data_IF_273472959894
#
_entry.id   IF_273472959894
#
_cell.length_a   1.000
_cell.length_b   1.000
_cell.length_c   1.000
_cell.angle_alpha   90.00
_cell.angle_beta   90.00
_cell.angle_gamma   90.00
#
_symmetry.space_group_name_H-M   'P 1'
#
loop_
_entity.id
_entity.type
_entity.pdbx_description
1 polymer ?
#
# COMPACT_ATOMS: atom_id res chain seq x y z
N UNK A 1 -18.41 -12.51 12.32
CA UNK A 1 -18.75 -11.10 12.62
C UNK A 1 -18.96 -11.32 14.26
N UNK A 2 -18.73 -10.94 15.27
CA UNK A 2 -19.02 -11.31 16.61
C UNK A 2 -19.65 -10.62 17.14
N UNK A 3 -20.80 -11.03 18.14
CA UNK A 3 -21.91 -10.76 18.93
C UNK A 3 -22.11 -10.97 19.98
N UNK A 4 -22.11 -10.15 21.07
CA UNK A 4 -22.45 -10.56 22.88
C UNK A 4 -23.60 -10.97 22.64
N UNK A 5 -23.89 -12.19 23.02
CA UNK A 5 -24.89 -12.97 23.21
C UNK A 5 -25.85 -12.89 24.67
N UNK A 6 -25.53 -12.08 25.10
CA UNK A 6 -26.56 -11.00 26.50
C UNK A 6 -26.52 -9.84 26.20
N UNK A 7 -26.62 -9.58 25.58
CA UNK A 7 -27.36 -8.15 24.66
C UNK A 7 -27.64 -7.71 23.12
N UNK A 8 -27.19 -8.98 22.62
CA UNK A 8 -27.84 -8.94 20.98
C UNK A 8 -28.84 -10.19 20.82
N UNK A 9 -29.16 -9.80 19.82
CA UNK A 9 -29.86 -10.73 19.29
C UNK A 9 -29.07 -11.65 18.30
N UNK A 10 -29.82 -13.06 17.95
CA UNK A 10 -28.67 -13.99 16.69
C UNK A 10 -29.14 -13.87 15.32
N UNK A 11 -30.02 -13.03 15.02
CA UNK A 11 -30.51 -12.54 13.99
C UNK A 11 -29.78 -11.73 13.28
N UNK A 12 -28.52 -12.10 11.89
CA UNK A 12 -28.28 -10.90 11.39
C UNK A 12 -28.23 -10.74 10.08
N UNK A 13 -28.86 -9.98 9.32
CA UNK A 13 -29.01 -9.54 7.88
C UNK A 13 -28.17 -8.55 7.23
N UNK A 14 -27.28 -9.51 6.29
CA UNK A 14 -26.15 -8.90 5.62
C UNK A 14 -26.80 -8.46 4.58
N UNK A 15 -26.64 -6.90 3.86
CA UNK A 15 -26.71 -6.63 2.74
C UNK A 15 -25.19 -6.54 1.81
N UNK A 16 -25.69 -7.65 0.88
CA UNK A 16 -24.68 -7.74 -0.37
C UNK A 16 -24.51 -7.41 -1.49
N UNK A 17 -23.31 -6.51 -1.92
CA UNK A 17 -23.35 -5.99 -3.28
C UNK A 17 -23.98 -7.02 -4.66
N UNK A 18 -23.75 -6.57 -5.78
CA UNK A 18 -23.96 -5.17 -6.18
C UNK A 18 -25.40 -4.75 -5.98
N UNK A 19 -26.45 -5.25 -5.68
CA UNK A 19 -27.98 -4.61 -5.29
C UNK A 19 -28.03 -4.40 -4.15
N UNK A 20 -27.69 -4.99 -2.73
CA UNK A 20 -27.69 -4.82 -1.83
C UNK A 20 -28.61 -5.81 -1.37
N UNK A 21 -28.89 -7.11 -1.64
CA UNK A 21 -30.09 -8.00 -1.52
C UNK A 21 -29.48 -8.39 -0.17
N UNK A 22 -30.67 -8.85 1.01
CA UNK A 22 -30.39 -9.20 1.74
C UNK A 22 -30.40 -10.81 2.19
N UNK A 23 -29.48 -11.04 2.88
CA UNK A 23 -29.09 -12.84 3.39
C UNK A 23 -29.20 -12.46 4.77
N UNK A 24 -29.99 -13.08 5.40
CA UNK A 24 -30.64 -13.63 6.54
C UNK A 24 -29.77 -14.60 7.07
N UNK A 25 -28.83 -14.67 8.35
CA UNK A 25 -28.32 -15.30 8.96
C UNK A 25 -28.32 -15.42 10.45
N UNK A 26 -28.33 -16.76 11.00
CA UNK A 26 -28.25 -16.89 12.48
C UNK A 26 -27.14 -17.22 12.78
N UNK A 27 -26.57 -16.26 13.85
CA UNK A 27 -25.32 -16.88 14.27
C UNK A 27 -24.99 -17.89 15.30
N UNK A 28 -24.15 -18.71 15.17
CA UNK A 28 -23.65 -19.73 16.32
C UNK A 28 -23.14 -19.28 17.43
N UNK A 29 -24.12 -19.97 18.07
CA UNK A 29 -23.85 -19.65 19.83
C UNK A 29 -23.60 -20.73 20.14
N UNK A 30 -21.73 -20.00 20.67
CA UNK A 30 -20.70 -21.03 21.46
C UNK A 30 -20.69 -20.35 22.77
N UNK A 31 -20.30 -21.50 23.90
CA UNK A 31 -19.70 -20.82 25.33
C UNK A 31 -19.27 -19.47 25.50
N UNK A 32 -18.28 -18.92 24.52
CA UNK A 32 -17.94 -17.45 24.68
C UNK A 32 -18.37 -16.82 23.98
N UNK A 33 -18.84 -17.11 22.75
CA UNK A 33 -19.68 -15.99 22.04
C UNK A 33 -20.65 -16.26 21.04
N UNK A 34 -21.45 -15.93 20.47
CA UNK A 34 -22.26 -15.63 19.12
C UNK A 34 -21.70 -15.03 17.97
N UNK A 35 -21.49 -15.72 16.96
CA UNK A 35 -20.58 -15.75 15.43
C UNK A 35 -21.80 -16.09 14.63
N UNK A 36 -21.63 -14.88 13.70
CA UNK A 36 -22.70 -14.49 12.14
C UNK A 36 -21.52 -14.59 10.85
N UNK A 37 -21.14 -15.38 9.96
CA UNK A 37 -20.47 -15.51 9.17
C UNK A 37 -21.21 -15.36 7.92
N UNK A 38 -20.95 -14.72 6.79
CA UNK A 38 -21.43 -14.73 5.14
C UNK A 38 -20.54 -15.40 4.98
N UNK A 39 -21.20 -16.79 4.07
CA UNK A 39 -20.17 -17.63 3.71
C UNK A 39 -19.74 -17.49 2.77
N UNK A 40 -20.17 -16.40 1.44
CA UNK A 40 -19.13 -15.92 0.66
C UNK A 40 -19.13 -14.27 0.42
N UNK A 41 -18.04 -13.93 -0.24
CA UNK A 41 -17.89 -12.54 -0.42
C UNK A 41 -17.18 -12.14 -1.86
N UNK A 42 -18.11 -13.17 -2.59
CA UNK A 42 -17.32 -13.24 -4.07
C UNK A 42 -17.13 -11.66 -5.31
N UNK A 43 -18.23 -10.68 -4.71
CA UNK A 43 -18.19 -9.62 -5.25
C UNK A 43 -17.48 -8.63 -4.53
N UNK A 44 -16.78 -7.81 -5.39
CA UNK A 44 -16.01 -6.36 -4.61
C UNK A 44 -17.02 -5.28 -4.24
N UNK A 45 -16.96 -4.97 -3.11
CA UNK A 45 -17.95 -3.83 -2.67
C UNK A 45 -18.59 -3.26 -1.70
N UNK A 46 -19.16 -2.68 -0.86
CA UNK A 46 -19.66 -2.48 0.24
C UNK A 46 -20.53 -3.70 0.83
N UNK A 47 -20.17 -4.12 1.87
CA UNK A 47 -21.34 -4.93 2.44
C UNK A 47 -21.62 -4.21 4.27
N UNK A 48 -23.10 -4.59 4.77
CA UNK A 48 -23.09 -4.26 5.87
C UNK A 48 -23.98 -5.50 6.50
N UNK A 49 -23.55 -5.31 7.78
CA UNK A 49 -24.56 -6.17 8.72
C UNK A 49 -25.64 -5.83 9.64
N UNK A 50 -26.31 -6.14 9.59
CA UNK A 50 -27.79 -5.54 10.68
C UNK A 50 -28.19 -6.77 11.32
N UNK A 51 -28.06 -6.20 12.66
CA UNK A 51 -28.78 -6.93 13.98
C UNK A 51 -29.06 -5.86 14.74
N UNK A 52 -30.01 -6.61 15.78
CA UNK A 52 -31.07 -5.55 16.81
C UNK A 52 -30.34 -6.63 17.84
N UNK A 53 -30.21 -5.79 19.08
CA UNK A 53 -30.22 -6.01 20.69
C UNK A 53 -31.51 -6.04 21.07
N UNK A 54 -31.34 -6.87 22.07
CA UNK A 54 -32.21 -7.56 23.13
C UNK A 54 -33.66 -5.93 23.82
N UNK A 55 -32.81 -4.95 23.84
CA UNK A 55 -33.08 -3.61 23.81
C UNK A 55 -34.02 -2.72 22.75
N UNK A 56 -34.06 -4.25 21.85
CA UNK A 56 -35.08 -3.34 20.64
C UNK A 56 -34.20 -2.16 19.77
N UNK A 57 -32.45 -1.84 20.14
CA UNK A 57 -32.26 -1.37 19.33
C UNK A 57 -31.67 -1.40 18.28
N UNK A 58 -32.02 -1.38 16.82
CA UNK A 58 -31.00 -1.66 16.06
C UNK A 58 -29.52 -0.99 15.74
N UNK A 59 -28.54 -2.25 15.13
CA UNK A 59 -27.01 -1.67 15.21
C UNK A 59 -26.72 -2.51 13.57
N UNK A 60 -26.07 -1.80 13.03
CA UNK A 60 -25.19 -1.53 12.05
C UNK A 60 -23.96 -1.76 11.77
N UNK A 61 -22.92 -2.50 10.96
CA UNK A 61 -21.27 -2.77 10.59
C UNK A 61 -21.45 -2.32 9.39
N UNK A 62 -20.95 -1.83 8.82
CA UNK A 62 -20.16 -1.73 7.47
C UNK A 62 -19.10 -2.08 7.07
N UNK A 63 -18.89 -2.75 6.26
CA UNK A 63 -17.02 -3.12 6.08
C UNK A 63 -16.85 -3.15 3.96
N UNK A 64 -16.09 -2.91 3.32
CA UNK A 64 -15.49 -3.21 2.40
C UNK A 64 -14.54 -3.95 1.94
N UNK A 65 -14.70 -4.89 0.92
CA UNK A 65 -14.19 -6.29 0.52
C UNK A 65 -13.86 -6.09 -1.04
N UNK A 66 -12.41 -6.12 -1.12
CA UNK A 66 -11.73 -5.57 -2.52
C UNK A 66 -11.44 -6.55 -3.29
N UNK A 67 -11.42 -7.61 -2.85
CA UNK A 67 -10.83 -8.96 -3.49
C UNK A 67 -11.28 -10.34 -2.95
N UNK A 68 -11.95 -10.69 -3.51
CA UNK A 68 -12.25 -12.48 -3.39
C UNK A 68 -11.19 -13.12 -2.48
N UNK A 69 -11.53 -13.49 -1.58
CA UNK A 69 -10.22 -14.26 -0.71
C UNK A 69 -9.36 -15.16 -1.14
N UNK A 70 -10.44 -16.44 -2.31
CA UNK A 70 -9.46 -17.27 -3.17
C UNK A 70 -8.82 -16.15 -4.10
N UNK A 71 -8.55 -15.07 -4.66
CA UNK A 71 -8.42 -14.49 -6.12
C UNK A 71 -7.15 -14.41 -5.50
N UNK A 72 -6.55 -13.88 -4.60
CA UNK A 72 -4.77 -13.67 -3.83
C UNK A 72 -4.21 -14.97 -3.69
N UNK A 73 -5.21 -16.24 -3.84
CA UNK A 73 -4.30 -17.44 -3.73
C UNK A 73 -4.08 -17.94 -5.25
N UNK A 74 -2.64 -17.45 -5.55
CA UNK A 74 -1.83 -17.62 -6.46
C UNK A 74 -1.57 -18.69 -6.41
N UNK A 75 -1.91 -20.03 -6.66
CA UNK A 75 -0.91 -21.51 -6.72
C UNK A 75 -0.39 -21.57 -7.52
N UNK A 76 1.22 -21.88 -7.07
CA UNK A 76 2.55 -21.69 -8.37
C UNK A 76 2.41 -23.09 -8.82
N UNK A 77 1.30 -23.09 -10.00
CA UNK A 77 1.21 -24.15 -11.38
C UNK A 77 2.35 -24.42 -11.90
N UNK A 78 2.75 -25.96 -11.73
CA UNK A 78 4.27 -25.77 -12.24
C UNK A 78 3.89 -26.49 -13.42
N UNK A 79 4.91 -26.58 -14.12
CA UNK A 79 4.96 -26.21 -15.92
C UNK A 79 3.70 -27.94 -16.46
N UNK A 80 3.81 -28.62 -15.94
CA UNK A 80 3.32 -29.91 -16.22
C UNK A 80 1.40 -29.41 -15.93
N UNK A 81 1.35 -28.78 -15.32
CA UNK A 81 -0.11 -28.46 -15.21
C UNK A 81 -0.82 -27.25 -15.82
N UNK A 82 0.08 -26.32 -16.40
CA UNK A 82 0.38 -25.61 -16.86
C UNK A 82 -0.29 -25.79 -18.96
N UNK A 83 0.53 -26.85 -19.13
CA UNK A 83 0.60 -27.29 -20.68
C UNK A 83 -0.56 -28.03 -20.30
N UNK A 84 -1.39 -28.85 -19.22
CA UNK A 84 -2.09 -29.49 -19.62
C UNK A 84 -3.93 -28.11 -20.02
N UNK A 85 -3.88 -27.04 -18.78
CA UNK A 85 -4.32 -25.97 -19.13
C UNK A 85 -4.49 -25.60 -20.31
N UNK A 86 -3.66 -24.99 -21.03
CA UNK A 86 -2.76 -24.40 -22.12
C UNK A 86 -3.03 -25.05 -23.68
N UNK A 87 -3.78 -26.19 -23.48
CA UNK A 87 -3.54 -27.13 -24.56
C UNK A 87 -4.40 -26.17 -25.44
N UNK A 88 -3.90 -26.00 -26.88
CA UNK A 88 -3.89 -25.41 -28.19
C UNK A 88 -3.25 -24.12 -27.77
N UNK A 89 -2.99 -23.57 -26.79
CA UNK A 89 -2.71 -21.97 -26.85
C UNK A 89 -1.57 -22.22 -26.87
N UNK A 90 -1.03 -21.01 -28.06
CA UNK A 90 0.88 -20.79 -28.19
C UNK A 90 1.22 -19.98 -26.63
N UNK A 91 2.10 -20.80 -26.26
CA UNK A 91 2.58 -20.05 -24.85
C UNK A 91 4.56 -20.09 -24.97
N UNK A 92 4.87 -20.00 -24.18
CA UNK A 92 6.33 -19.76 -24.32
C UNK A 92 6.85 -19.43 -22.30
N UNK A 93 7.90 -20.04 -21.94
CA UNK A 93 8.31 -20.01 -20.80
C UNK A 93 9.54 -19.32 -20.72
N UNK A 94 9.37 -18.26 -19.84
CA UNK A 94 10.61 -17.34 -19.72
C UNK A 94 10.81 -17.32 -18.52
N UNK A 95 11.80 -18.16 -17.88
CA UNK A 95 12.52 -18.26 -16.17
C UNK A 95 12.60 -16.30 -15.79
N UNK A 96 11.42 -15.99 -14.83
CA UNK A 96 11.53 -14.63 -14.26
C UNK A 96 13.42 -14.37 -14.07
N UNK A 97 14.44 -15.08 -14.21
CA UNK A 97 16.16 -14.85 -14.36
C UNK A 97 16.32 -14.56 -15.26
N UNK A 98 15.45 -14.77 -16.65
CA UNK A 98 15.92 -14.47 -17.95
C UNK A 98 15.39 -13.00 -18.24
N UNK A 99 14.07 -12.50 -17.94
CA UNK A 99 13.85 -11.05 -17.44
C UNK A 99 14.73 -10.15 -17.09
N UNK A 100 15.82 -10.23 -17.34
CA UNK A 100 16.88 -9.14 -17.43
C UNK A 100 15.48 -7.69 -17.37
N UNK A 101 15.39 -6.91 -16.13
CA UNK A 101 14.97 -5.70 -16.86
C UNK A 101 15.80 -4.56 -17.32
N UNK A 102 14.97 -4.38 -18.17
CA UNK A 102 16.21 -3.79 -19.58
C UNK A 102 16.79 -2.20 -18.93
N UNK A 103 18.20 -2.67 -18.57
CA UNK A 103 18.71 -1.15 -17.71
C UNK A 103 19.40 -0.76 -19.01
N UNK A 104 18.85 -1.24 -20.19
CA UNK A 104 19.44 -0.31 -21.68
C UNK A 104 18.66 0.61 -21.97
N UNK A 105 17.16 0.46 -21.64
CA UNK A 105 15.96 1.70 -21.87
C UNK A 105 16.44 2.81 -20.97
N UNK A 106 16.14 4.06 -21.99
CA UNK A 106 16.46 5.39 -21.64
C UNK A 106 15.17 5.65 -20.41
N UNK A 107 14.42 4.77 -20.10
CA UNK A 107 13.75 4.67 -18.63
C UNK A 107 15.01 4.22 -17.55
N UNK A 108 15.59 5.46 -16.87
CA UNK A 108 16.75 4.77 -15.69
C UNK A 108 17.55 5.43 -15.40
N UNK A 109 18.09 6.60 -16.43
CA UNK A 109 19.57 7.21 -16.58
C UNK A 109 19.19 8.07 -14.66
N UNK A 110 20.12 7.64 -13.71
CA UNK A 110 20.22 8.58 -12.45
C UNK A 110 20.06 9.83 -12.68
N UNK A 111 19.41 10.77 -12.70
CA UNK A 111 19.57 12.14 -12.98
C UNK A 111 20.35 12.64 -11.66
N UNK A 112 20.50 11.94 -10.49
CA UNK A 112 21.04 12.32 -9.49
C UNK A 112 22.54 12.51 -9.73
N UNK A 113 23.11 11.80 -10.38
CA UNK A 113 24.58 11.98 -10.81
C UNK A 113 24.51 13.66 -11.85
N UNK A 114 23.96 13.58 -12.33
CA UNK A 114 24.25 14.95 -13.86
C UNK A 114 24.12 16.17 -12.58
N UNK A 115 22.61 15.99 -11.98
CA UNK A 115 22.14 17.10 -10.98
C UNK A 115 23.34 17.64 -10.02
N UNK A 116 23.72 16.46 -9.47
CA UNK A 116 24.97 16.95 -8.58
C UNK A 116 26.09 17.64 -8.76
N UNK A 117 26.35 17.23 -10.42
CA UNK A 117 27.28 17.55 -10.98
C UNK A 117 27.55 19.14 -11.03
N UNK A 118 25.69 19.06 -11.87
CA UNK A 118 25.56 20.55 -12.19
C UNK A 118 25.07 21.86 -11.28
N UNK A 119 24.48 21.22 -9.56
CA UNK A 119 24.76 21.81 -8.48
C UNK A 119 26.21 21.97 -8.37
N UNK A 120 27.29 21.38 -7.74
CA UNK A 120 28.47 22.07 -7.86
C UNK A 120 29.07 22.65 -8.46
N UNK A 121 28.77 22.48 -9.82
CA UNK A 121 29.09 23.76 -10.52
C UNK A 121 28.55 24.76 -10.43
N UNK A 122 27.23 25.00 -10.03
CA UNK A 122 26.87 26.44 -9.86
C UNK A 122 27.45 27.16 -8.49
N UNK A 123 26.99 26.17 -6.96
CA UNK A 123 28.03 26.13 -5.93
C UNK A 123 29.51 27.15 -5.96
N UNK A 124 30.43 26.56 -7.37
CA UNK A 124 31.81 26.64 -7.21
C UNK A 124 31.99 27.85 -7.72
N UNK A 125 30.94 28.17 -9.34
CA UNK A 125 30.62 29.61 -9.61
C UNK A 125 30.46 30.58 -8.84
N UNK A 126 29.47 30.38 -8.29
CA UNK A 126 28.99 31.26 -6.77
C UNK A 126 29.97 31.78 -5.99
N UNK A 127 31.10 30.60 -5.47
CA UNK A 127 32.48 31.06 -4.45
C UNK A 127 33.36 31.70 -5.47
N UNK A 128 33.40 31.67 -7.03
CA UNK A 128 34.30 32.80 -7.53
C UNK A 128 33.58 33.88 -7.75
N UNK A 129 32.40 34.30 -7.33
CA UNK A 129 31.76 35.82 -8.05
C UNK A 129 31.79 36.34 -6.67
N UNK A 130 31.35 35.38 -5.24
CA UNK A 130 31.89 36.15 -3.59
C UNK A 130 33.50 36.53 -3.86
N UNK A 131 34.19 35.76 -4.18
CA UNK A 131 35.43 36.45 -4.19
C UNK A 131 35.64 37.02 -4.92
N UNK A 132 35.67 37.36 -5.98
CA UNK A 132 35.56 38.26 -6.90
C UNK A 132 34.84 39.90 -6.38
N UNK A 133 33.58 39.65 -5.75
CA UNK A 133 33.49 40.49 -5.54
C UNK A 133 33.27 41.15 -4.25
N UNK A 134 34.64 40.58 -3.39
CA UNK A 134 35.20 40.84 -2.21
C UNK A 134 34.26 40.72 -0.66
N UNK A 135 33.35 39.94 -0.88
CA UNK A 135 32.53 39.95 0.14
C UNK A 135 32.90 38.78 1.09
N UNK A 136 34.62 38.89 0.72
CA UNK A 136 34.90 38.11 2.47
C UNK A 136 35.37 39.92 3.02
N UNK A 137 35.63 39.71 4.38
CA UNK A 137 35.38 41.06 4.92
C UNK A 137 36.67 40.56 5.56
N UNK A 138 37.69 41.68 4.89
CA UNK A 138 39.50 41.29 5.35
C UNK A 138 39.27 41.57 6.76
N UNK A 139 39.76 40.95 7.53
CA UNK A 139 39.31 41.12 9.01
C UNK A 139 41.19 41.84 9.36
N UNK A 140 40.98 42.56 9.72
CA UNK A 140 42.21 44.04 9.94
C UNK A 140 42.54 43.58 11.03
N UNK A 141 43.77 42.51 11.30
CA UNK A 141 44.07 42.81 12.68
C UNK A 141 45.47 43.95 12.65
N UNK A 142 44.82 44.87 12.70
CA UNK A 142 45.32 46.23 13.00
C UNK A 142 45.75 45.94 14.81
N UNK A 143 46.76 45.11 15.58
CA UNK A 143 47.07 45.25 16.88
C UNK A 143 48.90 45.94 16.56
N UNK A 144 48.76 47.05 16.75
CA UNK A 144 49.72 47.87 16.82
C UNK A 144 50.58 47.61 17.62
N UNK A 145 52.30 47.23 17.25
CA UNK A 145 53.27 47.35 17.95
C UNK A 145 53.52 48.21 18.97
N UNK A 146 53.86 47.47 20.46
CA UNK A 146 53.92 48.64 21.86
C UNK A 146 55.88 48.50 21.55
N UNK A 147 56.30 48.98 21.63
CA UNK A 147 57.74 49.53 21.39
C UNK A 147 57.73 49.34 22.90
N UNK A 148 58.88 48.67 23.34
CA UNK A 148 59.88 48.24 25.30
C UNK A 148 60.65 49.52 25.07
N UNK A 149 60.30 50.41 26.21
CA UNK A 149 61.32 50.83 27.10
C UNK A 149 61.00 50.45 28.39
#
# INVERSE_FOLDING_TARGET
MRLDPTIDEIEVDFSVPPDGAIVHQTAVVTAAAAEASLPATETAGGYAARWRRLDGVERERQFAVNVAPEEGRLERVGRGRLDAALTGVAYRYEPASALQPDAGGLAGVPLARPLLYALFAVLALEQLVAFAAGYHPVSSRSAAARPAV
#
